data_IF_327873611063
#
_entry.id   IF_327873611063
#
_cell.length_a   1.000
_cell.length_b   1.000
_cell.length_c   1.000
_cell.angle_alpha   90.00
_cell.angle_beta   90.00
_cell.angle_gamma   90.00
#
_symmetry.space_group_name_H-M   'P 1'
#
loop_
_entity.id
_entity.type
_entity.pdbx_description
1 polymer ?
#
# COMPACT_ATOMS: atom_id res chain seq x y z
N UNK A 1 3.17 -20.66 15.10
CA UNK A 1 4.11 -19.97 15.19
C UNK A 1 3.57 -18.74 14.05
N UNK A 2 2.35 -18.06 14.55
CA UNK A 2 1.62 -16.96 13.72
C UNK A 2 1.63 -16.00 14.60
N UNK A 3 2.02 -15.25 15.54
CA UNK A 3 2.01 -14.06 16.20
C UNK A 3 3.21 -13.16 15.72
N UNK A 4 4.64 -13.96 15.29
CA UNK A 4 5.51 -13.09 15.31
C UNK A 4 5.42 -12.30 13.91
N UNK A 5 4.71 -12.60 12.99
CA UNK A 5 4.55 -11.90 11.97
C UNK A 5 3.21 -10.41 12.26
N UNK A 6 2.45 -10.91 13.17
CA UNK A 6 1.24 -9.76 13.90
C UNK A 6 2.25 -9.01 14.49
N UNK A 7 2.57 -9.45 15.21
CA UNK A 7 3.68 -8.45 16.63
C UNK A 7 4.46 -7.46 15.33
N UNK A 8 5.00 -8.13 14.32
CA UNK A 8 6.14 -7.06 14.01
C UNK A 8 5.11 -6.22 12.96
N UNK A 9 4.16 -6.59 12.52
CA UNK A 9 3.28 -5.96 11.46
C UNK A 9 2.76 -4.55 12.30
N UNK A 10 2.17 -5.12 13.68
CA UNK A 10 1.87 -3.78 14.72
C UNK A 10 2.94 -3.04 15.56
N UNK A 11 4.12 -3.20 15.22
CA UNK A 11 4.68 -2.47 15.94
C UNK A 11 5.68 -1.64 14.60
N UNK A 12 5.41 -2.05 13.60
CA UNK A 12 6.24 -1.32 12.22
C UNK A 12 4.80 -0.49 12.03
N UNK A 13 3.60 -0.69 11.91
CA UNK A 13 2.66 0.35 12.12
C UNK A 13 2.52 1.52 13.18
N UNK A 14 3.08 1.14 14.69
CA UNK A 14 3.15 1.78 15.95
C UNK A 14 4.04 2.87 15.63
N UNK A 15 4.85 2.51 15.17
CA UNK A 15 6.51 3.15 14.62
C UNK A 15 6.09 4.44 13.72
N UNK A 16 5.51 4.07 12.52
CA UNK A 16 4.69 4.53 11.37
C UNK A 16 4.61 6.05 12.16
N UNK A 17 3.26 5.74 12.57
CA UNK A 17 2.41 6.56 13.51
C UNK A 17 3.00 7.52 14.05
N UNK A 18 4.32 6.99 14.94
CA UNK A 18 5.06 7.99 15.77
C UNK A 18 5.92 9.24 14.87
N UNK A 19 6.40 8.42 13.54
CA UNK A 19 7.02 9.48 12.41
C UNK A 19 6.46 10.03 12.07
N UNK A 20 5.05 9.52 11.68
CA UNK A 20 3.66 10.75 11.24
C UNK A 20 3.46 12.10 12.49
N UNK A 21 3.68 12.02 13.64
CA UNK A 21 3.70 12.52 14.58
C UNK A 21 4.76 13.83 14.77
N UNK A 22 5.79 13.78 14.19
CA UNK A 22 6.99 14.16 13.80
C UNK A 22 7.30 15.14 12.53
N UNK A 23 6.07 14.25 11.66
CA UNK A 23 5.57 15.37 10.49
C UNK A 23 5.52 16.68 11.18
N UNK A 24 5.78 18.05 10.63
CA UNK A 24 5.55 19.28 11.05
C UNK A 24 4.04 19.77 11.08
N UNK A 25 3.44 18.77 11.92
CA UNK A 25 1.83 19.14 12.44
C UNK A 25 1.94 20.48 12.32
N UNK A 26 0.84 21.11 12.48
CA UNK A 26 1.21 23.09 12.65
C UNK A 26 1.18 23.11 14.15
N UNK A 27 2.56 23.92 14.48
CA UNK A 27 2.93 23.38 15.92
C UNK A 27 1.69 24.61 16.90
N UNK A 28 0.70 25.25 15.96
CA UNK A 28 -0.66 25.52 16.27
C UNK A 28 -1.88 24.83 16.98
N UNK A 29 -1.77 23.98 16.30
CA UNK A 29 -2.76 22.57 17.00
C UNK A 29 -2.84 21.93 18.34
N UNK A 30 -1.42 21.90 18.70
CA UNK A 30 -0.84 21.57 20.43
C UNK A 30 -0.54 22.54 21.10
N UNK A 31 -0.08 23.80 20.36
CA UNK A 31 -0.31 25.18 21.68
C UNK A 31 -1.63 25.33 22.10
N UNK A 32 -2.59 25.30 20.70
CA UNK A 32 -4.25 25.60 20.84
C UNK A 32 -4.66 24.85 21.72
N UNK A 33 -4.11 23.71 21.78
CA UNK A 33 -5.25 22.71 22.74
C UNK A 33 -5.97 22.24 21.50
N UNK A 34 -6.09 22.29 20.38
CA UNK A 34 -7.06 21.58 19.20
C UNK A 34 -6.92 20.08 19.45
N UNK A 35 -8.10 19.63 19.02
CA UNK A 35 -7.73 18.10 18.85
C UNK A 35 -6.35 17.65 17.46
N UNK A 36 -5.66 16.75 17.58
CA UNK A 36 -5.07 16.33 16.68
C UNK A 36 -5.68 15.71 15.26
N UNK A 37 -5.09 15.76 14.23
CA UNK A 37 -5.01 15.25 13.33
C UNK A 37 -4.90 14.23 13.53
N UNK A 38 -5.57 13.07 13.00
CA UNK A 38 -5.55 11.98 12.60
C UNK A 38 -4.38 11.11 12.24
N UNK A 39 -3.56 10.28 12.63
CA UNK A 39 -2.43 9.81 12.00
C UNK A 39 -3.44 9.09 9.97
N UNK A 40 -4.05 8.62 9.76
CA UNK A 40 -4.85 8.31 8.56
C UNK A 40 -4.78 9.41 7.70
N UNK A 41 -5.22 10.67 8.50
CA UNK A 41 -5.49 11.86 7.45
C UNK A 41 -4.35 12.69 7.31
N UNK A 42 -3.21 12.80 8.13
CA UNK A 42 -1.95 13.16 7.66
C UNK A 42 -1.15 12.15 6.81
N UNK A 43 -0.99 11.17 6.60
CA UNK A 43 -0.84 10.27 5.72
C UNK A 43 -1.69 10.24 4.14
N UNK A 44 -2.98 10.49 3.66
CA UNK A 44 -3.59 10.66 2.54
C UNK A 44 -3.10 11.98 2.15
N UNK A 45 -2.97 12.72 3.03
CA UNK A 45 -2.88 14.54 2.61
C UNK A 45 -1.03 14.58 2.24
N UNK A 46 -0.17 13.80 2.79
CA UNK A 46 0.88 13.41 2.34
C UNK A 46 0.76 12.69 1.01
N UNK A 47 0.17 11.72 1.00
CA UNK A 47 0.30 10.75 -0.40
C UNK A 47 -0.73 11.75 -1.14
N UNK A 48 -1.44 12.32 -1.39
CA UNK A 48 -1.79 13.36 -2.25
C UNK A 48 -0.86 14.39 -2.57
N UNK A 49 -0.16 15.50 -1.78
CA UNK A 49 1.00 15.98 -2.05
C UNK A 49 1.95 15.60 -2.94
N UNK A 50 2.26 14.48 -2.68
CA UNK A 50 3.52 13.49 -3.37
C UNK A 50 3.30 13.29 -4.74
N UNK A 51 1.73 12.70 -4.78
CA UNK A 51 1.16 12.38 -6.46
C UNK A 51 0.62 13.60 -7.37
N UNK A 52 0.52 14.99 -6.74
CA UNK A 52 0.25 16.00 -7.58
C UNK A 52 1.40 16.83 -7.63
N UNK A 53 2.80 16.49 -7.11
CA UNK A 53 4.51 17.00 -7.45
C UNK A 53 4.77 16.03 -8.14
N UNK A 54 4.60 14.97 -8.29
CA UNK A 54 4.80 13.76 -9.17
C UNK A 54 4.06 14.14 -10.71
N UNK A 55 2.87 14.54 -10.63
CA UNK A 55 2.31 14.63 -11.86
C UNK A 55 2.64 15.92 -12.78
N UNK A 56 2.86 17.15 -11.72
CA UNK A 56 3.38 17.83 -12.40
C UNK A 56 4.99 17.60 -12.90
N UNK A 57 5.63 16.94 -12.34
CA UNK A 57 7.59 17.47 -12.52
C UNK A 57 7.38 16.13 -14.09
N UNK A 58 6.19 15.45 -13.90
CA UNK A 58 6.14 14.16 -15.08
C UNK A 58 5.59 14.80 -16.21
N UNK A 59 5.03 16.18 -15.84
CA UNK A 59 4.14 16.84 -17.60
C UNK A 59 5.17 18.26 -17.53
N UNK A 60 6.23 18.42 -17.08
CA UNK A 60 7.58 19.73 -17.17
C UNK A 60 8.75 18.64 -17.83
N UNK A 61 8.20 17.23 -18.02
CA UNK A 61 9.31 16.35 -18.54
C UNK A 61 9.26 16.54 -20.43
N UNK A 62 10.13 16.58 -21.15
CA UNK A 62 10.45 16.99 -22.51
C UNK A 62 9.62 15.93 -23.53
N UNK A 63 9.21 14.37 -22.85
CA UNK A 63 8.68 13.56 -23.34
C UNK A 63 8.20 12.71 -22.23
N UNK A 64 6.83 13.13 -21.87
CA UNK A 64 6.29 12.79 -20.47
C UNK A 64 5.05 11.41 -21.07
N UNK A 65 5.18 11.35 -22.35
CA UNK A 65 4.38 9.82 -22.21
C UNK A 65 5.14 8.68 -22.00
N UNK A 66 6.44 8.60 -22.91
CA UNK A 66 7.54 7.87 -22.57
C UNK A 66 7.82 7.42 -20.98
N UNK A 67 7.71 8.64 -20.28
CA UNK A 67 8.09 8.50 -18.90
C UNK A 67 7.22 8.25 -18.14
N UNK A 68 6.12 8.20 -18.81
CA UNK A 68 4.52 7.01 -17.77
C UNK A 68 4.77 5.59 -18.15
N UNK A 69 5.71 5.63 -19.88
CA UNK A 69 5.10 4.45 -20.13
C UNK A 69 6.39 3.39 -19.52
N UNK A 70 7.30 4.40 -18.85
CA UNK A 70 8.51 3.37 -18.13
C UNK A 70 7.77 3.41 -16.68
N UNK A 71 7.15 4.14 -15.91
CA UNK A 71 6.47 3.57 -14.90
C UNK A 71 5.48 2.96 -14.75
N UNK A 72 4.73 2.84 -15.79
CA UNK A 72 3.51 1.87 -15.82
C UNK A 72 4.76 0.32 -15.66
N UNK A 73 5.68 -0.06 -16.92
CA UNK A 73 6.49 -1.19 -16.77
C UNK A 73 6.87 -1.30 -15.20
N UNK A 74 7.55 -0.63 -14.59
CA UNK A 74 8.08 -0.52 -13.16
C UNK A 74 6.57 -0.89 -12.41
N UNK A 75 5.69 -0.48 -12.26
CA UNK A 75 4.65 -1.13 -11.96
C UNK A 75 4.22 -2.47 -12.41
N UNK A 76 4.18 -2.62 -13.18
CA UNK A 76 4.00 -4.31 -13.52
C UNK A 76 4.71 -4.77 -12.94
N UNK A 77 6.23 -4.68 -12.74
CA UNK A 77 7.65 -5.69 -12.44
C UNK A 77 7.27 -5.80 -10.81
N UNK A 78 6.66 -4.30 -10.27
CA UNK A 78 7.06 -4.85 -8.72
C UNK A 78 5.48 -5.60 -8.54
N UNK A 79 4.37 -4.91 -9.08
CA UNK A 79 2.97 -5.61 -8.44
C UNK A 79 2.57 -6.83 -9.31
N UNK A 80 3.20 -8.11 -9.20
CA UNK A 80 3.04 -9.06 -9.63
C UNK A 80 2.17 -9.65 -9.29
N UNK A 81 0.68 -10.29 -10.28
CA UNK A 81 -0.47 -11.19 -9.58
C UNK A 81 0.65 -12.65 -9.20
N UNK A 82 0.62 -12.61 -7.10
CA UNK A 82 0.99 -13.68 -6.82
C UNK A 82 0.12 -15.13 -6.97
N UNK A 83 0.76 -16.09 -7.21
CA UNK A 83 -0.09 -17.65 -7.11
C UNK A 83 -0.14 -17.47 -6.14
N UNK A 84 -1.83 -17.80 -5.48
CA UNK A 84 -2.17 -18.22 -4.48
C UNK A 84 -2.08 -19.66 -4.06
N UNK A 85 -1.93 -20.18 -3.33
CA UNK A 85 -1.76 -21.45 -2.32
C UNK A 85 -3.47 -21.70 -2.16
N UNK A 86 -3.87 -20.48 -1.49
CA UNK A 86 -5.08 -20.56 -0.84
C UNK A 86 -6.51 -20.48 -2.09
N UNK A 87 -6.28 -20.64 -3.35
CA UNK A 87 -6.83 -21.12 -4.53
C UNK A 87 -6.83 -22.30 -4.82
N UNK A 88 -5.94 -23.39 -4.83
CA UNK A 88 -5.09 -24.01 -5.46
C UNK A 88 -5.10 -24.16 -6.11
N UNK A 89 -4.00 -22.73 -6.68
CA UNK A 89 -3.20 -22.71 -8.29
C UNK A 89 -1.74 -23.68 -8.23
N UNK A 90 -1.96 -23.78 -9.14
CA UNK A 90 -0.98 -25.24 -9.29
C UNK A 90 -0.59 -26.25 -8.55
N UNK A 91 -1.73 -26.80 -7.39
CA UNK A 91 -2.42 -28.26 -7.24
C UNK A 91 -2.90 -29.13 -7.96
N UNK A 92 -1.96 -30.38 -7.94
CA UNK A 92 -3.04 -31.80 -7.85
C UNK A 92 -4.16 -31.53 -7.23
N UNK A 93 -5.36 -31.59 -7.77
CA UNK A 93 -6.48 -32.03 -7.05
C UNK A 93 -7.15 -33.43 -7.04
N UNK A 94 -6.41 -34.23 -7.89
CA UNK A 94 -7.05 -35.60 -7.82
C UNK A 94 -8.26 -35.82 -8.67
N UNK A 95 -8.82 -36.52 -8.23
CA UNK A 95 -10.23 -37.02 -9.02
C UNK A 95 -11.54 -35.84 -8.32
N UNK A 96 -11.95 -35.15 -9.51
CA UNK A 96 -12.80 -33.63 -10.11
C UNK A 96 -14.00 -34.64 -9.72
N UNK A 97 -14.06 -35.88 -10.86
CA UNK A 97 -15.47 -36.12 -11.13
C UNK A 97 -16.58 -36.57 -9.96
N UNK A 98 -18.00 -36.21 -10.19
CA UNK A 98 -19.30 -36.42 -9.61
C UNK A 98 -18.67 -38.19 -9.13
N UNK A 99 -18.78 -38.46 -7.59
CA UNK A 99 -19.16 -39.80 -6.89
C UNK A 99 -20.18 -40.29 -7.47
N UNK A 100 -20.14 -41.49 -7.31
CA UNK A 100 -21.93 -42.19 -7.42
C UNK A 100 -22.95 -41.68 -6.43
N UNK A 101 -22.32 -41.19 -5.37
CA UNK A 101 -23.01 -40.25 -3.96
C UNK A 101 -23.83 -39.21 -4.90
N UNK A 102 -23.47 -38.88 -5.46
CA UNK A 102 -23.00 -37.34 -6.68
C UNK A 102 -24.03 -37.50 -7.67
N UNK A 103 -24.72 -38.34 -8.18
CA UNK A 103 -25.16 -38.71 -9.58
C UNK A 103 -26.66 -38.83 -8.63
#
# INVERSE_FOLDING_TARGET
>A
MDDEGSIRGLILSLLFDHCLLLHPTPPTHIENKLPAYTVGSLQRKSQIAVLLEFIKTLLEHQNPADKLKELAGLVDDVFQLMPSGKHMVGRDLGRIEPSSSLQ
#
